data_IF_045985696738
#
_entry.id   IF_045985696738
#
_cell.length_a   1.000
_cell.length_b   1.000
_cell.length_c   1.000
_cell.angle_alpha   90.00
_cell.angle_beta   90.00
_cell.angle_gamma   90.00
#
_symmetry.space_group_name_H-M   'P 1'
#
loop_
_entity.id
_entity.type
_entity.pdbx_description
1 polymer ?
#
# COMPACT_ATOMS: atom_id res chain seq x y z
N UNK A 1 2.02 -30.34 4.55
CA UNK A 1 0.60 -29.68 4.54
C UNK A 1 0.37 -29.25 3.57
N UNK A 2 -0.55 -30.24 2.87
CA UNK A 2 -1.22 -30.85 1.71
C UNK A 2 -2.17 -29.14 1.23
N UNK A 3 -1.49 -28.59 -0.08
CA UNK A 3 -2.32 -27.43 -0.26
C UNK A 3 -3.74 -28.40 -1.49
N UNK A 4 -4.80 -28.35 -0.49
CA UNK A 4 -5.98 -28.57 -1.28
C UNK A 4 -6.25 -27.47 -2.62
N UNK A 5 -6.04 -28.06 -3.65
CA UNK A 5 -6.31 -27.51 -4.95
C UNK A 5 -7.71 -27.51 -5.16
N UNK A 6 -8.57 -26.57 -4.76
CA UNK A 6 -10.02 -26.22 -4.93
C UNK A 6 -10.32 -26.44 -6.44
N UNK A 7 -10.55 -27.52 -6.96
CA UNK A 7 -11.03 -27.57 -8.30
C UNK A 7 -12.39 -27.24 -8.43
N UNK A 8 -12.96 -26.30 -8.39
CA UNK A 8 -14.26 -25.85 -8.60
C UNK A 8 -15.20 -26.24 -9.50
N UNK A 9 -15.10 -27.30 -10.51
CA UNK A 9 -15.74 -27.55 -11.56
C UNK A 9 -15.72 -26.48 -12.75
N UNK A 10 -16.21 -26.73 -13.86
CA UNK A 10 -16.45 -26.12 -14.78
C UNK A 10 -17.22 -25.02 -14.69
N UNK A 11 -17.12 -23.53 -14.34
CA UNK A 11 -17.37 -22.68 -14.06
C UNK A 11 -18.13 -21.58 -15.05
N UNK A 12 -19.54 -21.61 -15.13
CA UNK A 12 -20.01 -20.92 -16.40
C UNK A 12 -19.30 -19.24 -16.47
N UNK A 13 -19.31 -19.06 -17.43
CA UNK A 13 -18.48 -18.24 -18.26
C UNK A 13 -19.17 -16.67 -17.01
N UNK A 14 -19.96 -16.25 -17.22
CA UNK A 14 -20.36 -15.13 -16.11
C UNK A 14 -19.82 -15.18 -14.53
N UNK A 15 -19.63 -16.68 -14.37
CA UNK A 15 -19.51 -17.02 -12.78
C UNK A 15 -17.97 -16.97 -12.40
N UNK A 16 -17.39 -17.37 -13.22
CA UNK A 16 -15.36 -17.28 -12.92
C UNK A 16 -15.43 -15.55 -12.71
N UNK A 17 -15.70 -14.44 -13.74
CA UNK A 17 -15.07 -13.16 -13.42
C UNK A 17 -15.41 -12.52 -12.32
N UNK A 18 -16.61 -12.59 -11.95
CA UNK A 18 -17.61 -11.76 -11.20
C UNK A 18 -17.07 -12.79 -9.50
N UNK A 19 -16.54 -14.29 -9.50
CA UNK A 19 -15.66 -14.57 -8.30
C UNK A 19 -14.63 -13.68 -7.77
N UNK A 20 -13.81 -13.90 -9.35
CA UNK A 20 -12.12 -13.20 -9.28
C UNK A 20 -12.28 -12.19 -8.94
N UNK A 21 -13.50 -10.91 -9.23
CA UNK A 21 -13.54 -9.59 -8.66
C UNK A 21 -13.63 -9.39 -7.44
N UNK A 22 -14.49 -10.05 -6.97
CA UNK A 22 -15.04 -10.26 -5.28
C UNK A 22 -13.57 -10.92 -4.61
N UNK A 23 -13.23 -11.68 -5.01
CA UNK A 23 -11.97 -12.10 -4.56
C UNK A 23 -10.59 -10.74 -4.43
N UNK A 24 -10.88 -10.44 -5.75
CA UNK A 24 -9.42 -9.48 -5.59
C UNK A 24 -10.16 -8.02 -4.74
N UNK A 25 -11.69 -7.30 -4.80
CA UNK A 25 -12.10 -6.56 -3.98
C UNK A 25 -11.82 -6.72 -2.15
N UNK A 26 -11.80 -8.09 -2.47
CA UNK A 26 -11.86 -8.25 -0.90
C UNK A 26 -10.00 -8.68 -0.91
N UNK A 27 -9.68 -8.87 -1.33
CA UNK A 27 -7.74 -9.16 -1.23
C UNK A 27 -6.99 -7.95 -1.53
N UNK A 28 -7.41 -7.09 -1.62
CA UNK A 28 -6.48 -5.83 -2.41
C UNK A 28 -5.84 -4.94 -0.87
N UNK A 29 -4.49 -4.80 -1.13
CA UNK A 29 -3.84 -3.91 -0.44
C UNK A 29 -4.59 -2.34 -0.75
N UNK A 30 -4.10 -1.61 0.45
CA UNK A 30 -4.42 -0.34 1.27
C UNK A 30 -3.32 0.71 -0.13
N UNK A 31 -3.88 1.14 -0.67
CA UNK A 31 -2.47 2.68 -1.71
C UNK A 31 -2.23 3.55 -0.55
N UNK A 32 -1.47 3.72 -0.39
CA UNK A 32 -0.94 5.29 0.07
C UNK A 32 0.39 5.60 -0.55
N UNK A 33 0.37 6.98 -0.34
CA UNK A 33 1.75 8.13 -0.52
C UNK A 33 2.13 8.89 0.43
N UNK A 34 3.49 8.76 0.34
CA UNK A 34 3.66 9.27 1.54
C UNK A 34 4.59 10.82 0.62
N UNK A 35 3.71 12.07 1.26
CA UNK A 35 4.29 13.20 0.32
C UNK A 35 5.15 14.22 1.11
N UNK A 36 6.07 14.67 0.64
CA UNK A 36 7.19 15.72 1.32
C UNK A 36 6.49 17.02 1.38
N UNK A 37 6.54 17.65 2.08
CA UNK A 37 6.07 19.15 2.69
C UNK A 37 7.35 20.06 2.98
N UNK A 38 7.43 20.76 1.72
CA UNK A 38 8.70 22.30 1.76
C UNK A 38 7.74 23.31 2.63
N UNK A 39 8.74 23.89 4.01
CA UNK A 39 7.99 24.87 4.84
C UNK A 39 9.25 26.05 4.31
N UNK A 40 8.69 27.55 4.44
CA UNK A 40 9.53 28.61 4.84
C UNK A 40 9.04 29.03 6.32
N UNK A 41 9.99 29.42 7.32
CA UNK A 41 9.12 29.81 8.33
C UNK A 41 8.31 28.15 8.98
N UNK A 42 7.29 29.06 9.25
CA UNK A 42 6.00 28.53 10.37
C UNK A 42 5.00 28.38 8.50
N UNK A 43 5.25 28.51 7.29
CA UNK A 43 4.37 28.38 6.50
C UNK A 43 4.55 27.55 5.36
N UNK A 44 3.90 26.44 5.11
CA UNK A 44 3.80 25.50 3.76
C UNK A 44 3.92 26.21 2.66
N UNK A 45 4.95 25.54 2.02
CA UNK A 45 5.08 26.41 0.35
C UNK A 45 5.12 25.79 -0.41
N UNK A 46 5.23 24.02 -0.72
CA UNK A 46 5.09 23.49 -1.79
C UNK A 46 4.84 21.87 -0.75
N UNK A 47 4.79 20.92 -2.05
CA UNK A 47 3.99 19.67 -1.65
C UNK A 47 4.88 18.77 -2.71
N UNK A 48 5.69 17.76 -2.72
CA UNK A 48 5.57 16.41 -3.19
C UNK A 48 5.14 15.21 -3.08
N UNK A 49 5.12 14.65 -4.12
CA UNK A 49 5.14 12.87 -3.83
C UNK A 49 6.66 12.37 -3.82
N UNK A 50 7.00 11.65 -2.58
CA UNK A 50 8.45 11.20 -2.12
C UNK A 50 8.31 9.78 -2.67
N UNK A 51 7.19 9.04 -2.09
CA UNK A 51 6.79 7.86 -2.65
C UNK A 51 5.15 7.21 -2.69
N UNK A 52 5.01 6.21 -3.44
CA UNK A 52 3.82 5.51 -3.21
C UNK A 52 4.10 4.06 -3.05
N UNK A 53 2.55 3.73 -2.34
CA UNK A 53 3.25 2.21 -2.00
C UNK A 53 1.96 1.61 -1.39
N UNK A 54 2.07 0.33 -1.59
CA UNK A 54 0.67 -0.48 -0.81
C UNK A 54 1.13 -1.27 0.04
N UNK A 55 0.14 -0.87 1.54
CA UNK A 55 0.29 -1.60 2.80
C UNK A 55 -0.62 -2.93 2.75
N UNK A 56 -0.27 -4.07 3.18
CA UNK A 56 -0.76 -5.31 2.92
C UNK A 56 -1.41 -5.41 3.96
N UNK A 57 -1.21 -4.70 5.28
CA UNK A 57 -2.12 -4.83 6.57
C UNK A 57 -3.39 -4.05 6.26
N UNK A 58 -4.29 -5.02 6.04
CA UNK A 58 -5.90 -4.24 5.68
C UNK A 58 -6.28 -3.35 6.85
N UNK A 59 -5.74 -3.64 8.00
CA UNK A 59 -6.15 -2.17 8.93
C UNK A 59 -5.21 -2.20 10.20
N UNK A 60 -5.01 -0.92 11.27
CA UNK A 60 -3.86 -1.01 11.94
C UNK A 60 -4.07 -2.02 13.06
N UNK A 61 -2.81 -2.58 13.06
CA UNK A 61 -2.46 -3.66 13.84
C UNK A 61 -2.86 -5.25 13.42
N UNK A 62 -3.12 -5.46 12.41
CA UNK A 62 -3.27 -6.71 11.50
C UNK A 62 -2.25 -7.12 11.12
N UNK A 63 -1.66 -8.57 11.34
CA UNK A 63 -0.75 -9.19 10.70
C UNK A 63 -1.24 -8.76 9.06
N UNK A 64 0.22 -8.72 8.73
CA UNK A 64 0.38 -8.84 7.07
C UNK A 64 1.97 -8.51 6.57
N UNK A 65 2.04 -8.81 5.79
CA UNK A 65 3.13 -8.69 4.63
C UNK A 65 4.33 -7.30 5.13
N UNK A 66 3.17 -6.51 5.50
CA UNK A 66 3.73 -4.57 5.78
C UNK A 66 3.18 -4.36 4.36
N UNK A 67 4.17 -3.09 4.35
CA UNK A 67 4.07 -2.65 2.68
C UNK A 67 5.30 -2.80 2.41
N UNK A 68 5.01 -2.12 0.92
CA UNK A 68 5.76 -1.88 0.02
C UNK A 68 5.73 -0.87 -0.94
N UNK A 69 6.91 -0.11 -1.64
CA UNK A 69 6.68 1.39 -2.23
C UNK A 69 7.87 1.50 -3.39
N UNK A 70 7.41 2.03 -4.17
CA UNK A 70 8.48 2.73 -5.29
C UNK A 70 8.51 4.49 -5.30
N UNK A 71 9.43 5.36 -5.44
CA UNK A 71 9.70 6.67 -5.34
C UNK A 71 9.50 6.62 -7.19
N UNK A 72 9.14 8.07 -6.94
CA UNK A 72 9.58 8.46 -8.42
C UNK A 72 10.78 8.66 -9.21
N UNK A 73 12.08 8.33 -8.47
CA UNK A 73 13.12 8.25 -8.88
C UNK A 73 13.06 6.82 -9.42
N UNK A 74 12.67 5.43 -9.18
CA UNK A 74 12.77 4.18 -9.63
C UNK A 74 13.28 3.42 -8.42
N UNK A 75 13.75 3.82 -7.36
CA UNK A 75 14.25 3.04 -6.13
C UNK A 75 12.89 2.61 -5.58
N UNK A 76 12.95 1.14 -4.96
CA UNK A 76 11.57 0.32 -4.34
C UNK A 76 12.65 -0.01 -3.04
N UNK A 77 11.24 -0.03 -2.59
CA UNK A 77 11.68 -0.98 -0.51
C UNK A 77 10.64 -0.95 -0.06
N UNK A 78 10.73 -1.31 1.37
CA UNK A 78 9.50 -2.45 2.29
C UNK A 78 9.17 -2.34 3.80
N UNK A 79 8.68 -1.82 4.05
CA UNK A 79 8.73 -1.73 5.57
C UNK A 79 7.69 -2.68 6.65
N UNK A 80 7.69 -2.70 7.51
CA UNK A 80 6.66 -3.52 8.72
C UNK A 80 5.25 -2.73 8.27
N UNK A 81 4.77 -1.49 8.14
CA UNK A 81 3.53 -0.92 7.34
C UNK A 81 4.12 0.76 6.58
N UNK A 82 2.79 1.10 6.42
CA UNK A 82 2.72 2.85 5.68
C UNK A 82 3.41 3.51 6.94
N UNK A 83 2.59 3.25 8.00
CA UNK A 83 3.34 4.11 9.11
C UNK A 83 3.94 3.83 9.41
N UNK A 84 4.96 2.90 9.34
CA UNK A 84 6.65 2.59 10.14
C UNK A 84 7.39 3.19 8.79
N UNK A 85 6.74 3.22 7.22
CA UNK A 85 7.86 3.89 6.37
C UNK A 85 7.73 5.00 6.37
N UNK A 86 6.52 6.07 6.80
CA UNK A 86 6.25 7.23 7.36
C UNK A 86 7.04 7.87 8.40
N UNK A 87 7.13 6.73 9.76
CA UNK A 87 8.44 7.06 11.25
C UNK A 87 9.28 6.87 10.45
N UNK A 88 10.48 5.91 9.63
CA UNK A 88 11.49 5.98 9.20
C UNK A 88 12.31 7.27 8.47
N UNK A 89 11.56 7.38 7.38
CA UNK A 89 11.49 8.84 6.68
C UNK A 89 11.46 10.32 7.04
N UNK A 90 10.79 10.06 7.91
CA UNK A 90 10.07 11.52 8.83
C UNK A 90 11.26 11.90 9.49
N UNK A 91 12.30 11.17 9.92
CA UNK A 91 13.74 11.27 10.53
C UNK A 91 14.39 12.43 9.40
N UNK A 92 14.45 12.42 8.01
CA UNK A 92 15.07 13.37 7.82
C UNK A 92 14.76 14.28 6.86
N UNK A 93 12.84 14.04 6.72
CA UNK A 93 11.91 14.28 5.87
C UNK A 93 10.69 14.99 6.60
N UNK A 94 10.04 16.14 6.24
CA UNK A 94 8.55 16.18 6.45
C UNK A 94 8.26 15.81 5.64
N UNK A 95 6.92 14.41 6.34
CA UNK A 95 6.36 13.67 5.44
C UNK A 95 5.28 13.90 6.19
N UNK A 96 3.75 13.56 5.01
CA UNK A 96 2.27 13.24 5.39
C UNK A 96 1.95 11.79 4.96
N UNK A 97 1.41 11.47 5.54
CA UNK A 97 1.02 10.00 4.66
C UNK A 97 -0.60 10.19 4.28
N UNK A 98 -0.71 9.83 2.94
CA UNK A 98 -2.07 9.85 2.22
C UNK A 98 -2.71 8.24 2.12
N UNK A 99 -3.65 8.09 2.50
CA UNK A 99 -4.58 6.69 2.12
C UNK A 99 -5.37 7.30 0.47
N UNK A 100 -5.31 6.38 -0.36
CA UNK A 100 -5.67 6.34 -1.31
C UNK A 100 -7.22 5.21 -1.67
#
# INVERSE_FOLDING_TARGET
MLERRFSLGPWGEDELPAVLEDLAGAHQPRKFALCEVARDGDGVTDARIYLWGLDFRRAPGADGPGAVFVSPHGWTGNSDSAEGALECFSLIRDLRLVWL
#
